data_IF_454755639117
#
_entry.id   IF_454755639117
#
_cell.length_a   1.000
_cell.length_b   1.000
_cell.length_c   1.000
_cell.angle_alpha   90.00
_cell.angle_beta   90.00
_cell.angle_gamma   90.00
#
_symmetry.space_group_name_H-M   'P 1'
#
loop_
_entity.id
_entity.type
_entity.pdbx_description
1 polymer ?
#
# COMPACT_ATOMS: atom_id res chain seq x y z
N UNK A 1 9.16 -24.56 -32.91
CA UNK A 1 9.00 -23.49 -32.05
C UNK A 1 7.88 -22.79 -31.67
N UNK A 2 7.13 -22.39 -32.93
CA UNK A 2 5.88 -21.50 -32.57
C UNK A 2 4.84 -21.81 -31.19
N UNK A 3 4.47 -23.23 -31.58
CA UNK A 3 3.19 -23.58 -30.79
C UNK A 3 3.64 -23.55 -29.25
N UNK A 4 5.09 -23.68 -28.15
CA UNK A 4 5.36 -24.07 -27.56
C UNK A 4 5.20 -22.52 -26.66
N UNK A 5 5.48 -21.21 -27.57
CA UNK A 5 4.99 -19.84 -26.73
C UNK A 5 3.84 -19.92 -26.85
N UNK A 6 3.02 -19.96 -27.70
CA UNK A 6 1.40 -19.91 -27.81
C UNK A 6 0.53 -20.34 -26.40
N UNK A 7 1.50 -21.66 -25.58
CA UNK A 7 0.85 -22.29 -24.66
C UNK A 7 1.45 -21.85 -23.46
N UNK A 8 2.51 -21.24 -23.63
CA UNK A 8 2.89 -20.63 -22.13
C UNK A 8 2.23 -18.93 -22.10
N UNK A 9 1.79 -18.32 -23.30
CA UNK A 9 1.31 -17.11 -23.01
C UNK A 9 0.00 -16.83 -22.93
N UNK A 10 -0.58 -18.54 -22.97
CA UNK A 10 -2.30 -19.01 -23.02
C UNK A 10 -1.73 -19.25 -21.04
N UNK A 11 -1.08 -18.78 -20.32
CA UNK A 11 -1.20 -18.62 -19.20
C UNK A 11 -0.67 -17.62 -17.79
N UNK A 12 -0.58 -17.18 -18.75
CA UNK A 12 -0.30 -15.44 -17.88
C UNK A 12 -1.25 -14.53 -17.48
N UNK A 13 -1.66 -13.53 -16.72
CA UNK A 13 -2.73 -12.94 -16.01
C UNK A 13 -2.24 -11.19 -16.63
N UNK A 14 -2.91 -10.96 -17.23
CA UNK A 14 -2.83 -9.88 -17.83
C UNK A 14 -3.82 -8.87 -16.51
N UNK A 15 -3.01 -7.89 -15.81
CA UNK A 15 -3.46 -6.72 -14.86
C UNK A 15 -2.53 -5.62 -15.05
N UNK A 16 -3.35 -4.47 -14.70
CA UNK A 16 -3.05 -3.20 -14.80
C UNK A 16 -3.39 -2.59 -13.23
N UNK A 17 -1.97 -2.65 -12.98
CA UNK A 17 -1.97 -1.78 -11.53
C UNK A 17 -2.33 -0.16 -11.40
N UNK A 18 -3.19 0.57 -10.74
CA UNK A 18 -3.27 1.98 -10.70
C UNK A 18 -2.24 2.16 -10.15
N UNK A 19 -1.21 3.18 -10.30
CA UNK A 19 -0.57 3.18 -9.30
C UNK A 19 -0.51 5.56 -9.04
N UNK A 20 -0.65 6.25 -9.69
CA UNK A 20 -0.96 7.32 -9.08
C UNK A 20 -2.49 8.04 -9.91
N UNK A 21 -2.68 7.59 -10.66
CA UNK A 21 -3.92 7.87 -11.39
C UNK A 21 -5.16 7.56 -10.50
N UNK A 22 -6.34 8.18 -10.93
CA UNK A 22 -7.92 7.84 -10.25
C UNK A 22 -8.51 6.89 -11.50
N UNK A 23 -8.28 6.40 -12.72
CA UNK A 23 -8.65 5.58 -13.57
C UNK A 23 -9.21 4.23 -13.86
N UNK A 24 -9.59 3.94 -12.29
CA UNK A 24 -10.09 2.13 -11.69
C UNK A 24 -10.97 2.17 -12.68
N UNK A 25 -11.75 2.71 -13.53
CA UNK A 25 -12.50 1.90 -14.56
C UNK A 25 -11.85 2.12 -15.73
N UNK A 26 -11.36 2.40 -16.12
CA UNK A 26 -9.86 2.03 -17.34
C UNK A 26 -9.29 0.52 -16.90
N UNK A 27 -8.47 0.84 -16.09
CA UNK A 27 -7.81 -0.55 -15.04
C UNK A 27 -8.63 -1.75 -15.25
N UNK A 28 -9.63 -1.23 -14.24
CA UNK A 28 -10.61 -2.81 -13.78
C UNK A 28 -11.22 -3.14 -15.33
N UNK A 29 -11.73 -2.32 -16.86
CA UNK A 29 -11.89 -3.01 -18.02
C UNK A 29 -11.44 -3.60 -18.74
N UNK A 30 -9.74 -3.10 -18.80
CA UNK A 30 -8.43 -4.04 -19.07
C UNK A 30 -8.26 -4.97 -18.23
N UNK A 31 -8.10 -5.21 -17.18
CA UNK A 31 -7.60 -5.67 -16.15
C UNK A 31 -8.77 -7.42 -16.46
N UNK A 32 -10.21 -6.92 -16.61
CA UNK A 32 -11.39 -7.70 -17.00
C UNK A 32 -11.55 -8.10 -18.26
N UNK A 33 -10.95 -7.67 -18.86
CA UNK A 33 -10.69 -8.18 -20.38
C UNK A 33 -9.36 -9.04 -20.90
N UNK A 34 -8.38 -8.89 -20.00
CA UNK A 34 -7.16 -8.88 -20.03
C UNK A 34 -6.30 -8.54 -21.24
N UNK A 35 -6.56 -7.58 -21.46
CA UNK A 35 -5.79 -6.31 -22.86
C UNK A 35 -5.66 -5.32 -22.84
N UNK A 36 -5.04 -4.30 -22.62
CA UNK A 36 -5.50 -2.71 -22.91
C UNK A 36 -6.35 -1.95 -23.90
N UNK A 37 -7.66 -2.53 -23.77
CA UNK A 37 -8.91 -2.33 -24.93
C UNK A 37 -9.11 -0.06 -24.88
N UNK A 38 -8.89 -0.42 -23.89
CA UNK A 38 -9.52 1.02 -23.25
C UNK A 38 -8.59 1.91 -22.61
N UNK A 39 -8.19 3.15 -22.98
CA UNK A 39 -7.64 4.57 -22.36
C UNK A 39 -8.81 5.29 -21.41
N UNK A 40 -7.71 6.33 -20.88
CA UNK A 40 -8.72 7.35 -20.43
C UNK A 40 -9.34 8.44 -21.63
N UNK A 41 -8.95 8.14 -22.75
CA UNK A 41 -9.30 9.22 -23.76
C UNK A 41 -10.57 8.57 -24.53
N UNK A 42 -10.74 7.08 -24.49
CA UNK A 42 -11.59 6.24 -25.54
C UNK A 42 -12.23 6.19 -24.25
N UNK A 43 -12.56 6.18 -23.47
CA UNK A 43 -13.71 5.58 -22.43
C UNK A 43 -14.07 6.91 -21.69
N UNK A 44 -13.22 8.31 -22.13
CA UNK A 44 -14.19 9.46 -21.54
C UNK A 44 -14.76 9.81 -23.15
N UNK A 45 -14.77 9.52 -24.14
CA UNK A 45 -15.30 9.35 -25.56
C UNK A 45 -16.49 8.40 -25.31
N UNK A 46 -16.64 7.61 -25.27
CA UNK A 46 -17.92 7.21 -24.92
C UNK A 46 -18.69 7.45 -23.65
N UNK A 47 -18.10 7.64 -22.86
CA UNK A 47 -18.98 8.64 -21.40
C UNK A 47 -19.72 9.67 -22.18
N UNK A 48 -19.15 10.65 -22.87
CA UNK A 48 -19.38 12.08 -23.45
C UNK A 48 -20.35 11.59 -24.78
N UNK A 49 -20.33 10.66 -25.42
CA UNK A 49 -21.48 9.71 -26.57
C UNK A 49 -22.45 9.71 -25.87
N UNK A 50 -22.57 9.30 -24.31
CA UNK A 50 -23.79 8.48 -23.76
C UNK A 50 -24.48 10.38 -22.87
N UNK A 51 -23.61 10.95 -22.62
CA UNK A 51 -24.44 12.65 -22.41
C UNK A 51 -24.84 13.08 -23.29
N UNK A 52 -24.63 13.21 -24.77
CA UNK A 52 -24.98 13.51 -25.80
C UNK A 52 -26.31 12.85 -26.25
N UNK A 53 -26.15 11.76 -26.04
CA UNK A 53 -27.53 10.99 -26.34
C UNK A 53 -28.48 11.26 -25.26
N UNK A 54 -28.33 11.44 -24.09
CA UNK A 54 -29.38 11.65 -22.57
C UNK A 54 -29.68 13.21 -23.11
N UNK A 55 -29.00 14.00 -23.23
CA UNK A 55 -29.13 15.20 -23.61
C UNK A 55 -30.28 15.31 -24.91
N UNK A 56 -30.12 14.99 -25.63
CA UNK A 56 -30.80 14.87 -27.23
C UNK A 56 -31.82 14.62 -26.46
N UNK A 57 -32.61 13.36 -25.74
CA UNK A 57 -33.64 12.66 -25.26
C UNK A 57 -34.40 13.39 -24.27
N UNK A 58 -33.73 13.96 -23.53
CA UNK A 58 -34.67 14.47 -21.97
C UNK A 58 -35.00 15.85 -21.88
N UNK A 59 -33.92 16.48 -22.86
CA UNK A 59 -34.22 18.56 -22.74
C UNK A 59 -33.82 18.53 -21.54
N UNK A 60 -32.95 17.55 -20.63
CA UNK A 60 -33.35 18.39 -19.58
C UNK A 60 -31.81 18.56 -19.35
N UNK A 61 -31.29 20.33 -18.46
CA UNK A 61 -30.05 20.58 -18.11
C UNK A 61 -29.53 19.87 -16.83
N UNK A 62 -29.81 18.86 -15.76
CA UNK A 62 -29.90 18.05 -15.36
C UNK A 62 -28.39 16.98 -15.53
N UNK A 63 -27.31 17.58 -16.07
CA UNK A 63 -26.10 16.73 -16.21
C UNK A 63 -26.08 16.06 -15.41
N UNK A 64 -26.04 14.76 -15.68
CA UNK A 64 -25.37 13.58 -15.68
C UNK A 64 -23.98 13.54 -15.57
N UNK A 65 -22.70 14.04 -15.30
CA UNK A 65 -21.75 13.49 -16.46
C UNK A 65 -21.39 12.41 -15.85
N UNK A 66 -21.24 11.41 -17.25
CA UNK A 66 -20.88 10.06 -17.33
C UNK A 66 -19.44 9.89 -16.60
N UNK A 67 -18.38 10.67 -16.97
CA UNK A 67 -17.21 11.06 -16.99
C UNK A 67 -17.01 12.46 -15.65
N UNK A 68 -16.99 12.00 -14.52
CA UNK A 68 -16.31 12.90 -13.82
C UNK A 68 -14.98 13.68 -13.96
N UNK A 69 -14.99 15.03 -13.44
CA UNK A 69 -13.97 15.45 -13.66
C UNK A 69 -12.91 15.01 -12.67
N UNK A 70 -13.00 14.00 -11.77
CA UNK A 70 -12.59 13.35 -11.46
C UNK A 70 -11.59 12.03 -11.97
N UNK A 71 -11.77 12.12 -12.79
CA UNK A 71 -11.54 10.47 -13.74
C UNK A 71 -12.36 9.52 -13.21
N UNK A 72 -13.79 9.70 -12.17
CA UNK A 72 -14.52 8.66 -11.99
C UNK A 72 -15.61 8.17 -13.28
N UNK A 73 -15.72 7.23 -13.58
CA UNK A 73 -16.21 6.93 -14.74
C UNK A 73 -17.56 6.21 -14.25
N UNK A 74 -19.13 6.88 -14.91
CA UNK A 74 -20.39 6.07 -14.64
C UNK A 74 -20.56 4.74 -14.65
N UNK A 75 -21.41 3.99 -13.88
CA UNK A 75 -21.81 2.47 -14.32
C UNK A 75 -22.27 2.16 -15.94
N UNK A 76 -22.78 3.62 -16.19
CA UNK A 76 -23.52 3.72 -17.82
C UNK A 76 -21.93 3.69 -18.84
N UNK A 77 -21.06 4.28 -18.32
CA UNK A 77 -20.04 4.19 -19.22
C UNK A 77 -19.17 2.85 -19.40
N UNK A 78 -18.78 2.25 -18.53
CA UNK A 78 -18.76 0.72 -18.19
C UNK A 78 -19.44 -0.03 -18.92
N UNK A 79 -20.72 0.05 -18.96
CA UNK A 79 -21.79 -0.78 -19.53
C UNK A 79 -21.83 -0.75 -20.56
N UNK A 80 -21.92 0.49 -20.96
CA UNK A 80 -21.61 0.74 -22.90
C UNK A 80 -20.10 -0.04 -23.53
N UNK A 81 -19.22 0.48 -22.56
CA UNK A 81 -17.78 -0.36 -22.74
C UNK A 81 -17.90 -1.55 -23.10
N UNK A 82 -18.37 -2.43 -22.45
CA UNK A 82 -18.43 -3.84 -22.51
C UNK A 82 -19.72 -4.08 -23.40
N UNK A 83 -20.23 -3.37 -23.75
CA UNK A 83 -21.73 -3.74 -24.77
C UNK A 83 -20.98 -3.85 -26.12
N UNK A 84 -19.82 -2.90 -26.52
CA UNK A 84 -18.91 -2.28 -27.75
C UNK A 84 -18.39 -3.66 -27.57
N UNK A 85 -18.01 -4.94 -26.54
CA UNK A 85 -17.39 -5.97 -26.59
C UNK A 85 -18.28 -7.23 -26.40
N UNK A 86 -19.53 -6.91 -26.83
CA UNK A 86 -20.45 -8.04 -26.80
C UNK A 86 -20.63 -8.56 -25.59
N UNK A 87 -20.34 -7.96 -24.51
CA UNK A 87 -20.58 -7.86 -23.37
C UNK A 87 -21.63 -7.41 -22.15
N UNK A 88 -22.88 -8.08 -21.64
CA UNK A 88 -23.13 -7.73 -20.51
C UNK A 88 -23.35 -7.83 -19.71
N UNK A 89 -23.60 -6.29 -18.66
CA UNK A 89 -23.56 -6.63 -17.59
C UNK A 89 -24.92 -5.86 -16.46
N UNK A 90 -24.95 -7.11 -15.95
CA UNK A 90 -26.12 -7.31 -15.13
C UNK A 90 -25.58 -7.32 -13.36
N UNK A 91 -26.78 -6.64 -12.52
CA UNK A 91 -27.06 -6.57 -11.22
C UNK A 91 -27.35 -7.89 -10.81
N UNK A 92 -25.97 -7.99 -9.93
CA UNK A 92 -25.62 -9.71 -9.18
C UNK A 92 -26.76 -9.68 -8.54
N UNK A 93 -27.79 -10.84 -8.56
CA UNK A 93 -28.77 -10.67 -7.76
C UNK A 93 -28.21 -12.42 -6.83
N UNK A 94 -28.32 -12.17 -4.97
CA UNK A 94 -27.96 -13.43 -4.40
C UNK A 94 -28.65 -14.61 -4.25
N UNK A 95 -29.68 -14.83 -5.12
CA UNK A 95 -29.58 -15.95 -5.52
C UNK A 95 -29.46 -16.99 -6.76
N UNK A 96 -28.19 -16.38 -7.47
CA UNK A 96 -28.16 -17.09 -8.57
C UNK A 96 -26.52 -17.90 -7.74
N UNK A 97 -26.32 -19.09 -8.21
CA UNK A 97 -24.60 -19.37 -7.88
C UNK A 97 -23.84 -18.55 -8.50
N UNK A 98 -22.71 -18.03 -7.75
CA UNK A 98 -21.65 -17.25 -8.50
C UNK A 98 -20.93 -17.91 -9.09
N UNK A 99 -20.49 -19.49 -9.13
CA UNK A 99 -19.90 -20.08 -9.26
C UNK A 99 -19.63 -20.13 -11.04
N UNK A 100 -20.68 -20.38 -11.31
CA UNK A 100 -21.38 -20.63 -12.80
C UNK A 100 -20.59 -19.42 -13.54
N UNK A 101 -21.05 -18.62 -13.26
CA UNK A 101 -20.39 -16.74 -14.15
C UNK A 101 -18.94 -17.31 -14.50
N UNK A 102 -18.35 -16.14 -15.24
CA UNK A 102 -16.78 -15.96 -15.70
C UNK A 102 -16.63 -14.46 -15.13
N UNK A 103 -17.16 -13.99 -14.50
CA UNK A 103 -16.37 -12.35 -14.17
C UNK A 103 -17.20 -11.45 -13.87
N UNK A 104 -17.12 -10.73 -12.86
CA UNK A 104 -18.18 -9.77 -12.06
C UNK A 104 -17.48 -8.23 -11.74
N UNK A 105 -17.86 -7.64 -11.72
CA UNK A 105 -17.48 -6.07 -11.63
C UNK A 105 -18.09 -5.64 -10.39
N UNK A 106 -16.74 -5.27 -8.76
CA UNK A 106 -17.40 -4.48 -8.04
C UNK A 106 -17.53 -3.15 -7.81
N UNK A 107 -18.47 -2.80 -7.39
CA UNK A 107 -18.44 -0.78 -6.72
C UNK A 107 -18.07 -0.98 -5.25
N UNK A 108 -17.44 -0.90 -4.61
CA UNK A 108 -16.90 -0.35 -3.60
C UNK A 108 -16.35 1.01 -3.09
N UNK A 109 -16.70 1.96 -2.55
CA UNK A 109 -16.85 3.28 -2.50
C UNK A 109 -16.35 3.67 -3.22
N UNK A 110 -17.39 3.82 -4.93
CA UNK A 110 -16.77 4.67 -5.71
C UNK A 110 -15.21 4.12 -6.26
N UNK A 111 -15.22 3.07 -6.56
CA UNK A 111 -13.50 2.37 -6.88
C UNK A 111 -14.48 1.33 -7.43
N UNK A 112 -14.02 0.95 -8.57
CA UNK A 112 -14.26 -0.68 -9.85
C UNK A 112 -13.30 -1.41 -9.32
N UNK A 113 -13.59 -2.17 -9.10
CA UNK A 113 -12.76 -3.53 -9.44
C UNK A 113 -13.10 -4.88 -10.20
N UNK A 114 -12.66 -5.88 -10.68
CA UNK A 114 -13.16 -6.73 -11.10
C UNK A 114 -13.04 -8.16 -10.53
N UNK A 115 -13.77 -9.25 -10.83
CA UNK A 115 -13.21 -10.91 -10.23
C UNK A 115 -13.23 -11.48 -11.58
N UNK A 116 -12.34 -11.82 -12.06
CA UNK A 116 -12.58 -12.65 -13.36
C UNK A 116 -12.23 -14.17 -12.83
N UNK A 117 -12.47 -15.25 -13.55
CA UNK A 117 -12.24 -16.46 -13.66
C UNK A 117 -11.41 -16.64 -14.61
N UNK A 118 -9.80 -16.95 -14.93
CA UNK A 118 -8.78 -17.08 -15.67
C UNK A 118 -8.57 -18.76 -15.33
N UNK A 119 -8.26 -19.04 -16.51
CA UNK A 119 -7.45 -20.83 -16.34
C UNK A 119 -7.88 -21.35 -14.94
N UNK A 120 -9.62 -21.61 -15.02
CA UNK A 120 -10.33 -22.47 -13.92
C UNK A 120 -10.21 -21.79 -12.54
N UNK A 121 -9.56 -20.72 -11.82
CA UNK A 121 -9.51 -20.03 -10.85
C UNK A 121 -9.76 -18.13 -11.24
N UNK A 122 -10.40 -18.12 -9.76
CA UNK A 122 -10.94 -16.63 -9.71
C UNK A 122 -9.76 -15.94 -8.97
N UNK A 123 -9.60 -14.51 -9.53
CA UNK A 123 -8.81 -13.56 -9.49
C UNK A 123 -9.52 -12.58 -9.09
N UNK A 124 -9.02 -11.94 -8.06
CA UNK A 124 -9.15 -10.48 -7.84
C UNK A 124 -8.44 -9.50 -8.46
N UNK A 125 -8.74 -8.58 -9.33
CA UNK A 125 -7.84 -7.79 -10.61
C UNK A 125 -7.95 -6.37 -9.75
N UNK A 126 -7.93 -6.08 -8.61
CA UNK A 126 -7.65 -4.26 -7.70
C UNK A 126 -6.69 -3.75 -8.27
N UNK A 127 -7.23 -2.74 -9.13
CA UNK A 127 -5.67 -2.18 -9.60
C UNK A 127 -5.46 -1.29 -8.36
N UNK A 128 -5.89 -0.84 -6.94
CA UNK A 128 -5.50 -0.24 -5.89
C UNK A 128 -4.64 -1.36 -4.95
N UNK A 129 -4.11 -2.92 -5.33
CA UNK A 129 -3.46 -3.64 -4.89
C UNK A 129 -2.21 -3.46 -5.22
N UNK A 130 -1.22 -4.14 -4.52
CA UNK A 130 -0.29 -4.21 -4.55
C UNK A 130 0.21 -5.68 -5.96
N UNK A 131 -0.95 -5.99 -5.81
CA UNK A 131 -0.72 -7.69 -6.47
C UNK A 131 -2.09 -8.34 -6.67
N UNK A 132 -2.80 -8.68 -7.43
CA UNK A 132 -3.87 -9.26 -7.86
C UNK A 132 -4.23 -10.41 -6.66
N UNK A 133 -5.05 -11.08 -6.24
CA UNK A 133 -5.45 -12.00 -5.38
C UNK A 133 -5.62 -13.20 -6.10
N UNK A 134 -5.66 -14.45 -5.44
CA UNK A 134 -6.04 -15.50 -5.77
C UNK A 134 -7.38 -16.13 -4.80
N UNK A 135 -8.48 -16.32 -5.46
CA UNK A 135 -9.51 -16.19 -4.84
C UNK A 135 -9.97 -17.78 -5.17
N UNK A 136 -10.43 -18.64 -3.90
CA UNK A 136 -10.51 -19.93 -3.36
C UNK A 136 -12.27 -20.13 -4.11
N UNK A 137 -12.31 -21.25 -4.57
CA UNK A 137 -14.22 -21.21 -4.85
C UNK A 137 -15.03 -21.15 -4.10
N UNK A 138 -14.82 -21.96 -2.64
CA UNK A 138 -15.68 -21.54 -1.99
C UNK A 138 -15.64 -20.42 -1.07
N UNK A 139 -14.60 -19.46 -1.24
CA UNK A 139 -14.75 -18.29 -1.12
C UNK A 139 -15.41 -17.29 -1.75
N UNK A 140 -15.35 -17.24 -2.98
CA UNK A 140 -16.15 -16.35 -3.70
C UNK A 140 -17.51 -15.58 -3.92
N UNK A 141 -18.04 -16.85 -3.29
CA UNK A 141 -19.60 -16.87 -2.42
C UNK A 141 -19.94 -15.62 -1.77
N UNK A 142 -19.00 -16.26 -0.67
CA UNK A 142 -19.06 -15.24 0.56
C UNK A 142 -18.17 -13.92 0.54
N UNK A 143 -17.34 -13.84 -0.21
CA UNK A 143 -16.42 -12.78 -0.76
C UNK A 143 -17.53 -11.54 -1.36
N UNK A 144 -18.73 -12.29 -2.02
CA UNK A 144 -19.54 -11.57 -3.07
C UNK A 144 -20.95 -11.02 -2.00
N UNK A 145 -21.46 -11.93 -1.50
CA UNK A 145 -22.29 -11.75 -0.07
C UNK A 145 -21.94 -10.51 0.91
N UNK A 146 -20.53 -10.75 1.17
CA UNK A 146 -19.93 -10.00 2.02
C UNK A 146 -19.77 -8.31 1.40
N UNK A 147 -19.47 -7.98 -0.05
CA UNK A 147 -19.52 -6.96 -0.57
C UNK A 147 -21.03 -6.25 -0.49
N UNK A 148 -21.63 -7.26 -0.91
CA UNK A 148 -23.50 -6.27 -0.69
C UNK A 148 -23.93 -6.55 0.50
N UNK A 149 -23.68 -7.10 1.63
CA UNK A 149 -23.82 -6.86 2.85
C UNK A 149 -23.55 -5.86 3.32
N UNK A 150 -22.63 -4.96 2.98
CA UNK A 150 -21.91 -3.90 3.62
C UNK A 150 -22.02 -2.88 2.90
N UNK A 151 -23.44 -2.91 1.42
CA UNK A 151 -24.40 -2.15 0.78
C UNK A 151 -23.40 -1.62 -0.58
N UNK A 152 -22.19 -2.38 -0.71
CA UNK A 152 -21.76 -2.30 -2.01
C UNK A 152 -22.47 -2.81 -3.36
N UNK A 153 -22.36 -2.17 -4.69
CA UNK A 153 -22.79 -2.97 -5.57
C UNK A 153 -22.08 -3.98 -6.68
N UNK A 154 -22.51 -4.81 -6.88
CA UNK A 154 -21.58 -5.89 -7.82
C UNK A 154 -22.62 -6.69 -8.70
N UNK A 155 -22.12 -6.26 -9.96
CA UNK A 155 -22.40 -6.72 -11.51
C UNK A 155 -21.78 -8.18 -11.62
N UNK A 156 -22.75 -9.01 -12.39
CA UNK A 156 -22.11 -10.01 -13.10
C UNK A 156 -21.58 -9.49 -14.91
N UNK A 157 -20.60 -9.80 -15.37
CA UNK A 157 -20.27 -9.81 -16.37
C UNK A 157 -20.47 -11.31 -17.65
N UNK A 158 -21.57 -10.90 -18.41
CA UNK A 158 -21.98 -12.06 -19.46
C UNK A 158 -21.42 -11.86 -20.85
N UNK A 159 -21.11 -12.89 -21.80
CA UNK A 159 -21.11 -13.34 -22.96
C UNK A 159 -19.88 -13.42 -22.67
N UNK A 160 -19.04 -13.82 -24.64
CA UNK A 160 -18.34 -14.17 -24.68
C UNK A 160 -16.82 -13.49 -24.28
N UNK A 161 -16.15 -13.76 -24.01
CA UNK A 161 -14.61 -12.82 -23.53
C UNK A 161 -14.13 -12.76 -24.70
N UNK A 162 -13.20 -11.72 -24.90
CA UNK A 162 -12.16 -11.75 -25.91
C UNK A 162 -10.88 -13.05 -25.72
N UNK A 163 -10.54 -13.57 -26.14
CA UNK A 163 -9.32 -14.03 -26.52
C UNK A 163 -8.03 -13.32 -26.16
N UNK A 164 -7.26 -13.86 -25.73
CA UNK A 164 -6.12 -13.15 -25.35
C UNK A 164 -4.94 -13.44 -26.62
N UNK A 165 -4.89 -11.86 -26.60
CA UNK A 165 -4.14 -11.76 -27.50
C UNK A 165 -2.29 -11.25 -27.39
N UNK A 166 -0.98 -12.03 -28.20
CA UNK A 166 -0.13 -11.49 -27.66
C UNK A 166 -0.10 -10.08 -27.56
N UNK A 167 0.32 -10.04 -26.07
CA UNK A 167 1.19 -8.53 -26.20
C UNK A 167 2.24 -7.92 -26.51
N UNK A 168 2.01 -6.84 -27.09
CA UNK A 168 3.23 -6.18 -27.70
C UNK A 168 3.33 -4.52 -26.88
N UNK A 169 4.49 -4.42 -27.09
CA UNK A 169 4.51 -3.17 -25.75
C UNK A 169 3.70 -2.49 -24.78
N UNK A 170 3.78 -2.83 -23.62
CA UNK A 170 3.16 -2.80 -22.34
C UNK A 170 3.89 -1.95 -21.44
N UNK A 171 3.14 -1.14 -21.38
CA UNK A 171 3.41 -0.02 -20.40
C UNK A 171 4.03 -0.86 -18.79
N UNK A 172 4.88 0.37 -18.43
CA UNK A 172 5.37 -0.16 -16.86
C UNK A 172 4.08 -0.64 -15.82
N UNK A 173 3.33 -0.58 -15.85
CA UNK A 173 1.80 -0.27 -15.19
C UNK A 173 1.37 -1.27 -15.64
N UNK A 174 1.36 -1.81 -16.76
CA UNK A 174 0.82 -3.28 -17.40
C UNK A 174 1.10 -4.39 -17.43
N UNK A 175 0.90 -5.26 -16.42
CA UNK A 175 1.83 -6.77 -15.79
C UNK A 175 1.40 -7.50 -16.41
N UNK A 176 1.77 -8.80 -16.75
CA UNK A 176 1.78 -10.48 -17.09
C UNK A 176 2.00 -10.87 -16.18
N UNK A 177 1.47 -11.91 -15.20
CA UNK A 177 1.65 -12.34 -14.52
C UNK A 177 1.25 -13.86 -14.31
N UNK A 178 2.34 -14.78 -14.48
CA UNK A 178 2.08 -16.17 -14.01
C UNK A 178 1.31 -16.57 -12.36
N UNK A 179 0.58 -17.57 -12.73
CA UNK A 179 0.12 -17.92 -10.83
C UNK A 179 1.28 -18.35 -10.63
N UNK A 180 2.18 -18.65 -10.34
CA UNK A 180 3.79 -18.74 -9.23
C UNK A 180 3.69 -17.35 -9.22
N UNK A 181 3.63 -16.28 -9.57
CA UNK A 181 4.21 -14.92 -9.24
C UNK A 181 3.13 -14.56 -8.17
N UNK A 182 1.48 -15.13 -8.59
CA UNK A 182 0.51 -14.32 -7.75
C UNK A 182 0.68 -15.44 -6.71
N UNK A 183 0.77 -16.83 -6.51
CA UNK A 183 0.61 -17.44 -5.32
C UNK A 183 2.05 -17.09 -4.44
N UNK A 184 3.02 -16.88 -4.96
CA UNK A 184 4.47 -16.70 -4.08
C UNK A 184 4.24 -14.84 -3.29
N UNK A 185 3.06 -14.27 -4.05
CA UNK A 185 3.38 -12.74 -3.76
C UNK A 185 2.36 -12.82 -2.43
N UNK A 186 1.47 -13.54 -2.88
CA UNK A 186 0.55 -13.96 -1.46
C UNK A 186 0.65 -14.39 -0.21
N UNK A 187 1.69 -15.70 -0.64
CA UNK A 187 2.13 -16.39 0.36
C UNK A 187 3.00 -15.76 1.04
N UNK A 188 4.06 -14.73 0.24
CA UNK A 188 5.10 -13.90 0.88
C UNK A 188 4.40 -12.74 1.96
N UNK A 189 2.76 -12.53 1.08
CA UNK A 189 1.88 -11.12 2.36
C UNK A 189 1.39 -11.52 3.47
N UNK A 190 1.26 -13.16 3.35
CA UNK A 190 0.82 -14.13 4.54
C UNK A 190 1.88 -14.24 5.74
N UNK A 191 3.12 -14.37 5.13
CA UNK A 191 4.45 -14.33 6.32
C UNK A 191 4.27 -13.46 6.98
N UNK A 192 4.96 -12.33 6.27
CA UNK A 192 4.83 -10.64 6.25
C UNK A 192 3.40 -9.91 7.45
N UNK A 193 2.82 -10.73 6.93
CA UNK A 193 1.52 -10.42 8.14
C UNK A 193 1.56 -11.03 9.62
N UNK A 194 1.90 -12.00 9.27
CA UNK A 194 2.30 -13.09 10.60
C UNK A 194 3.36 -12.20 11.43
N UNK A 195 4.52 -12.13 10.41
CA UNK A 195 5.52 -11.46 10.75
C UNK A 195 5.36 -9.94 12.11
N UNK A 196 4.47 -9.41 11.17
CA UNK A 196 3.96 -7.96 11.86
C UNK A 196 3.36 -8.47 13.11
N UNK A 197 2.09 -9.43 12.63
CA UNK A 197 1.22 -9.79 14.10
C UNK A 197 2.06 -10.41 15.11
N UNK A 198 3.12 -11.26 15.11
CA UNK A 198 4.05 -11.44 16.23
C UNK A 198 4.64 -10.17 16.73
N UNK A 199 5.59 -9.31 15.69
CA UNK A 199 5.93 -8.05 16.21
C UNK A 199 5.44 -7.08 17.15
N UNK A 200 4.09 -6.88 16.83
CA UNK A 200 2.76 -6.17 17.45
C UNK A 200 2.50 -6.49 18.84
N UNK A 201 2.71 -8.82 18.59
CA UNK A 201 2.65 -8.88 19.95
C UNK A 201 3.16 -8.70 21.15
N UNK A 202 4.70 -9.27 20.31
CA UNK A 202 5.71 -8.93 21.37
C UNK A 202 5.77 -7.98 21.54
N UNK A 203 5.73 -6.29 21.05
CA UNK A 203 5.98 -5.34 21.48
C UNK A 203 4.81 -5.03 22.33
N UNK A 204 3.43 -5.47 22.30
CA UNK A 204 2.88 -5.47 23.83
C UNK A 204 3.17 -6.22 24.84
N UNK A 205 3.69 -7.67 24.73
CA UNK A 205 3.81 -8.14 25.55
C UNK A 205 5.41 -7.45 26.34
N UNK A 206 6.31 -6.80 25.45
CA UNK A 206 7.15 -5.82 26.24
C UNK A 206 6.73 -4.51 26.73
N UNK A 207 5.60 -4.15 26.06
CA UNK A 207 4.74 -2.87 27.15
C UNK A 207 4.49 -3.33 28.08
N UNK A 208 3.92 -4.43 29.12
CA UNK A 208 3.63 -4.72 29.65
C UNK A 208 4.47 -4.77 30.67
N UNK A 209 5.70 -5.43 30.23
CA UNK A 209 6.78 -5.77 31.58
C UNK A 209 7.74 -4.04 31.52
N UNK A 210 7.49 -3.38 30.54
CA UNK A 210 7.76 -2.29 30.96
C UNK A 210 7.39 -1.20 32.10
N UNK A 211 5.63 -1.41 32.02
CA UNK A 211 4.62 -0.73 32.92
C UNK A 211 4.55 -1.66 34.58
N UNK A 212 5.52 -3.13 34.12
CA UNK A 212 5.35 -3.91 35.78
C UNK A 212 6.74 -4.19 36.56
N UNK A 213 7.53 -3.12 36.22
CA UNK A 213 8.82 -2.71 36.65
C UNK A 213 9.34 -1.74 37.36
N UNK A 214 9.24 -1.27 38.09
CA UNK A 214 9.43 -0.22 39.31
C UNK A 214 9.51 -1.14 40.54
N UNK A 215 10.88 -1.25 40.79
CA UNK A 215 11.55 -1.06 42.17
C UNK A 215 10.78 -2.40 43.33
N UNK A 216 9.91 -3.12 42.83
CA UNK A 216 9.17 -3.57 44.20
C UNK A 216 10.10 -5.16 44.08
N UNK A 217 10.22 -6.10 43.71
CA UNK A 217 10.73 -6.84 43.70
C UNK A 217 11.75 -7.15 43.78
N UNK A 218 13.05 -6.63 42.75
CA UNK A 218 14.48 -6.68 43.03
C UNK A 218 15.16 -6.38 44.51
N UNK A 219 14.49 -5.34 44.99
CA UNK A 219 14.55 -4.38 46.49
C UNK A 219 14.00 -5.86 47.53
N UNK A 220 13.17 -6.58 46.92
CA UNK A 220 12.59 -7.91 48.07
C UNK A 220 13.94 -8.58 48.01
N UNK A 221 14.05 -8.92 46.93
CA UNK A 221 15.28 -10.39 46.88
C UNK A 221 16.48 -9.80 47.44
N UNK A 222 17.09 -8.25 46.70
CA UNK A 222 18.38 -8.02 48.03
C UNK A 222 17.78 -7.68 49.77
N UNK A 223 17.36 -7.34 50.08
CA UNK A 223 16.41 -7.63 51.47
C UNK A 223 16.34 -8.45 51.87
N UNK A 224 15.80 -9.50 51.27
CA UNK A 224 15.91 -11.37 51.94
C UNK A 224 17.41 -11.52 51.50
N UNK A 225 18.53 -11.22 50.68
CA UNK A 225 19.70 -12.06 50.91
C UNK A 225 20.45 -10.49 52.37
N UNK A 226 20.08 -9.65 52.66
CA UNK A 226 20.58 -8.85 53.79
C UNK A 226 19.91 -8.82 55.32
N UNK A 227 19.26 -9.84 55.28
CA UNK A 227 18.64 -10.48 56.43
C UNK A 227 19.69 -11.35 56.99
N UNK A 228 20.45 -10.88 57.84
CA UNK A 228 21.14 -11.62 58.95
C UNK A 228 20.20 -12.46 59.49
N UNK A 229 21.10 -14.01 59.38
CA UNK A 229 21.42 -15.32 59.89
C UNK A 229 22.58 -15.36 60.63
N UNK A 230 23.02 -15.42 62.09
CA UNK A 230 24.28 -15.80 62.58
C UNK A 230 25.00 -16.95 63.11
N UNK A 231 25.33 -16.99 61.61
CA UNK A 231 26.74 -18.37 61.79
C UNK A 231 27.94 -17.74 61.83
N UNK A 232 28.85 -18.37 63.19
CA UNK A 232 30.10 -18.12 63.31
C UNK A 232 30.79 -19.34 62.35
N UNK A 233 31.25 -18.45 61.44
CA UNK A 233 33.01 -18.66 60.67
C UNK A 233 33.64 -18.33 60.99
N UNK A 234 35.17 -19.01 61.09
CA UNK A 234 35.99 -18.98 61.52
C UNK A 234 36.58 -18.26 60.72
N UNK A 235 38.43 -17.51 61.28
CA UNK A 235 38.72 -16.51 60.72
C UNK A 235 39.76 -16.69 59.55
N UNK A 236 39.41 -17.73 59.34
CA UNK A 236 40.75 -18.61 58.37
C UNK A 236 40.72 -18.85 56.99
N UNK A 237 39.71 -18.76 56.37
CA UNK A 237 39.44 -18.52 54.85
C UNK A 237 40.42 -17.24 53.70
N UNK A 238 41.58 -17.88 54.06
CA UNK A 238 42.83 -16.74 53.46
C UNK A 238 42.26 -16.74 51.79
N UNK A 239 41.78 -18.61 51.47
CA UNK A 239 41.66 -18.50 49.83
C UNK A 239 40.10 -17.60 49.29
N UNK A 240 39.72 -17.18 50.18
CA UNK A 240 38.09 -16.17 50.03
C UNK A 240 38.93 -14.43 49.58
N UNK A 241 39.89 -14.01 50.72
CA UNK A 241 40.77 -13.18 50.69
C UNK A 241 41.13 -13.19 48.81
N UNK A 242 41.87 -13.97 48.77
CA UNK A 242 42.78 -13.74 47.67
C UNK A 242 41.82 -13.97 46.17
N UNK A 243 41.01 -14.64 46.50
CA UNK A 243 39.66 -14.63 44.80
C UNK A 243 39.14 -12.91 44.93
N UNK A 244 38.97 -12.24 45.81
CA UNK A 244 38.67 -10.66 45.86
C UNK A 244 39.84 -9.94 45.56
N UNK A 245 40.93 -9.97 45.67
CA UNK A 245 42.24 -9.74 45.42
C UNK A 245 42.78 -9.74 44.13
N UNK A 246 42.56 -10.78 43.70
CA UNK A 246 42.79 -11.53 42.11
C UNK A 246 41.47 -11.11 40.89
N UNK A 247 40.71 -10.50 41.25
CA UNK A 247 39.39 -9.25 40.48
C UNK A 247 39.68 -8.11 40.97
N UNK A 248 40.65 -7.22 41.28
CA UNK A 248 41.46 -5.84 41.17
C UNK A 248 42.32 -5.98 40.36
N UNK A 249 43.17 -6.89 40.06
CA UNK A 249 44.11 -7.11 39.31
C UNK A 249 44.30 -7.80 37.50
N UNK A 250 44.15 -6.94 36.43
CA UNK A 250 43.26 -7.74 35.19
C UNK A 250 44.70 -7.77 34.78
N UNK A 251 44.40 -8.91 33.46
CA UNK A 251 44.46 -9.36 32.03
C UNK A 251 44.91 -10.70 32.06
N UNK A 252 44.26 -10.93 30.42
CA UNK A 252 44.14 -12.35 30.29
C UNK A 252 44.69 -11.95 28.82
N UNK A 253 45.66 -12.96 27.96
CA UNK A 253 46.12 -12.84 26.59
C UNK A 253 45.08 -13.53 25.74
N UNK A 254 45.32 -12.70 24.18
CA UNK A 254 45.20 -13.47 22.97
C UNK A 254 46.00 -14.58 22.70
N UNK A 255 45.11 -15.42 22.11
CA UNK A 255 45.49 -16.31 20.71
C UNK A 255 45.03 -16.11 19.54
N UNK A 256 46.10 -16.30 18.83
CA UNK A 256 46.08 -16.12 17.14
C UNK A 256 45.45 -17.11 16.34
N UNK A 257 44.88 -16.29 15.18
CA UNK A 257 44.65 -17.06 13.69
C UNK A 257 44.72 -15.98 12.49
N UNK A 258 45.44 -16.73 11.62
CA UNK A 258 46.25 -15.65 10.65
C UNK A 258 45.47 -14.83 9.96
N UNK A 259 46.73 -13.55 9.41
CA UNK A 259 46.62 -12.67 8.69
C UNK A 259 46.28 -12.56 7.36
N UNK A 260 45.60 -11.58 5.96
CA UNK A 260 46.01 -10.99 5.40
C UNK A 260 44.41 -10.53 4.26
N UNK A 261 44.01 -9.54 4.75
CA UNK A 261 43.27 -8.48 3.70
C UNK A 261 43.68 -6.63 4.27
N UNK A 262 44.60 -6.18 3.59
CA UNK A 262 44.70 -4.77 3.91
C UNK A 262 43.73 -4.10 3.77
N UNK A 263 43.03 -3.28 4.17
CA UNK A 263 42.44 -1.95 4.38
C UNK A 263 42.93 -0.86 5.00
N UNK A 264 43.39 0.36 4.28
CA UNK A 264 44.07 1.33 5.12
C UNK A 264 43.67 1.83 6.47
N UNK A 265 44.43 2.73 6.92
CA UNK A 265 44.14 3.36 8.40
C UNK A 265 42.96 4.50 7.88
N UNK A 266 42.31 4.20 8.55
CA UNK A 266 40.94 5.63 9.22
C UNK A 266 40.97 5.89 10.58
N UNK A 267 40.88 6.72 10.99
CA UNK A 267 41.02 6.79 12.62
C UNK A 267 40.28 5.82 13.58
N UNK A 268 40.84 5.88 14.90
CA UNK A 268 40.19 5.67 15.76
C UNK A 268 38.97 6.13 16.42
N UNK A 269 37.51 5.86 16.01
CA UNK A 269 36.49 7.10 16.82
C UNK A 269 35.93 5.84 17.75
N UNK A 270 35.89 6.07 18.96
CA UNK A 270 35.01 5.38 19.88
C UNK A 270 33.60 4.61 19.34
N UNK A 271 33.60 3.25 19.38
CA UNK A 271 32.34 2.76 19.56
C UNK A 271 31.42 3.08 20.47
N UNK A 272 31.74 3.81 21.50
CA UNK A 272 30.60 4.58 22.00
C UNK A 272 29.86 5.98 21.32
N UNK A 273 30.74 6.41 20.55
CA UNK A 273 30.46 7.53 19.68
C UNK A 273 29.56 7.13 18.41
N UNK A 274 30.05 5.89 17.85
CA UNK A 274 28.58 5.33 17.25
C UNK A 274 27.54 4.78 17.44
N UNK A 275 27.32 4.69 19.07
CA UNK A 275 26.70 4.05 19.66
C UNK A 275 25.53 5.37 19.68
N UNK A 276 26.32 6.58 20.24
CA UNK A 276 25.83 7.57 20.85
C UNK A 276 25.04 8.15 19.67
N UNK A 277 25.57 8.84 18.78
CA UNK A 277 25.03 8.69 17.28
C UNK A 277 23.88 7.99 16.66
N UNK A 278 23.85 6.62 16.72
CA UNK A 278 22.48 6.02 16.35
C UNK A 278 21.48 5.76 17.53
N UNK A 279 22.00 6.08 18.85
CA UNK A 279 20.49 6.49 19.75
C UNK A 279 20.35 7.72 19.45
N UNK A 280 20.89 8.70 19.45
CA UNK A 280 20.48 10.53 18.98
C UNK A 280 19.83 9.90 17.68
N UNK A 281 20.10 9.63 16.68
CA UNK A 281 19.29 9.03 15.25
C UNK A 281 18.25 8.57 15.49
N UNK A 282 18.30 7.67 16.13
CA UNK A 282 17.19 7.24 16.44
C UNK A 282 15.89 7.71 17.35
N UNK A 283 16.45 8.69 18.31
CA UNK A 283 15.68 9.48 18.85
C UNK A 283 15.34 10.70 17.88
N UNK A 284 15.94 11.10 17.35
CA UNK A 284 15.76 12.07 16.13
C UNK A 284 14.58 11.44 15.41
N UNK A 285 14.34 10.50 14.90
CA UNK A 285 13.91 9.48 14.28
C UNK A 285 12.19 9.60 14.64
N UNK A 286 12.51 8.96 16.35
CA UNK A 286 11.30 8.93 17.16
C UNK A 286 10.53 10.07 17.61
N UNK A 287 11.67 11.10 17.51
CA UNK A 287 10.91 12.64 17.85
C UNK A 287 10.16 12.98 16.43
N UNK A 288 10.98 13.14 15.55
CA UNK A 288 10.23 12.86 13.90
C UNK A 288 8.62 11.91 14.03
N UNK A 289 9.02 11.15 14.15
CA UNK A 289 7.93 10.42 14.32
C UNK A 289 6.47 10.88 15.51
N UNK A 290 7.27 11.04 16.29
CA UNK A 290 6.20 11.54 17.39
C UNK A 290 5.81 12.95 17.00
N UNK A 291 6.77 13.88 16.20
CA UNK A 291 6.29 14.93 15.68
C UNK A 291 4.99 15.16 14.23
N UNK A 292 5.04 13.79 13.71
CA UNK A 292 4.17 13.21 13.00
C UNK A 292 3.08 12.99 13.59
N UNK A 293 2.78 12.29 14.84
CA UNK A 293 1.80 11.96 15.45
C UNK A 293 1.45 13.44 16.08
N UNK A 294 2.07 14.26 16.51
CA UNK A 294 1.39 15.29 17.24
C UNK A 294 1.25 16.21 16.45
N UNK A 295 0.88 16.34 15.05
CA UNK A 295 0.26 16.90 14.43
C UNK A 295 -1.53 16.44 14.35
N UNK A 296 -2.08 16.51 15.35
CA UNK A 296 -3.36 16.43 15.58
C UNK A 296 -3.77 16.82 14.28
N UNK A 297 -4.80 15.73 13.43
CA UNK A 297 -5.22 15.61 12.36
C UNK A 297 -6.54 16.25 11.91
N UNK A 298 -6.65 17.98 12.00
CA UNK A 298 -7.94 18.44 12.11
C UNK A 298 -8.59 17.98 10.52
N UNK A 299 -9.40 17.28 11.34
CA UNK A 299 -10.78 16.80 9.75
C UNK A 299 -11.27 17.99 9.65
N UNK A 300 -10.94 18.35 8.17
CA UNK A 300 -11.39 19.77 7.53
C UNK A 300 -12.77 19.31 6.88
N UNK A 301 -13.78 19.03 7.67
CA UNK A 301 -15.48 18.28 7.08
C UNK A 301 -15.55 20.09 6.56
N UNK A 302 -15.70 20.27 5.32
CA UNK A 302 -16.41 21.67 5.04
C UNK A 302 -16.61 21.41 3.51
N UNK A 303 -17.23 22.28 2.87
CA UNK A 303 -17.68 22.47 1.20
C UNK A 303 -16.51 23.00 1.16
N UNK A 304 -15.60 22.00 -0.03
CA UNK A 304 -14.28 22.72 -0.96
C UNK A 304 -13.29 22.38 -0.45
N UNK A 305 -12.92 21.43 0.15
CA UNK A 305 -11.60 20.82 0.41
C UNK A 305 -11.43 19.72 -0.42
N UNK A 306 -9.09 19.80 -0.83
CA UNK A 306 -9.11 19.36 -1.94
C UNK A 306 -8.47 17.92 -1.39
N UNK A 307 -8.71 16.86 -1.84
CA UNK A 307 -8.36 15.68 -1.62
C UNK A 307 -7.19 15.03 -2.50
N UNK A 308 -6.13 14.98 -2.07
CA UNK A 308 -5.20 14.87 -1.82
C UNK A 308 -4.59 13.26 -1.91
N UNK A 309 -4.02 12.72 -3.02
CA UNK A 309 -3.47 11.56 -2.77
C UNK A 309 -1.91 11.46 -2.95
N UNK A 310 -1.51 10.54 -2.66
CA UNK A 310 0.25 10.09 -2.35
C UNK A 310 0.31 8.72 -2.19
N UNK A 311 1.28 8.35 -3.25
CA UNK A 311 1.50 6.99 -3.51
C UNK A 311 3.19 6.61 -2.68
N UNK A 312 3.16 6.31 -1.44
CA UNK A 312 4.89 6.14 -0.51
C UNK A 312 5.48 5.10 -1.31
N UNK A 313 6.94 5.00 -0.85
CA UNK A 313 7.48 4.02 -1.06
C UNK A 313 7.32 2.50 -0.60
N UNK A 314 6.54 2.23 0.48
CA UNK A 314 6.39 1.15 0.87
C UNK A 314 4.84 0.69 0.45
N UNK A 315 4.59 0.89 -0.45
CA UNK A 315 3.83 0.13 -1.63
C UNK A 315 2.36 1.18 -1.17
N UNK A 316 2.09 1.72 0.36
CA UNK A 316 0.26 2.61 0.88
C UNK A 316 0.56 3.69 0.09
N UNK A 317 -1.19 3.78 -0.38
CA UNK A 317 -1.27 4.91 -0.60
C UNK A 317 -2.13 5.61 0.51
N UNK A 318 -1.82 7.01 0.42
CA UNK A 318 -2.26 8.04 1.53
C UNK A 318 -2.93 8.96 0.77
N UNK A 319 -3.92 9.64 1.73
CA UNK A 319 -5.12 10.38 1.38
C UNK A 319 -4.65 11.56 2.41
N UNK A 320 -5.05 12.96 2.13
CA UNK A 320 -4.72 14.19 2.85
C UNK A 320 -5.69 14.91 3.08
N UNK A 321 -6.35 15.65 3.65
CA UNK A 321 -7.91 17.07 2.92
C UNK A 321 -6.74 17.93 3.11
N UNK A 322 -7.18 18.80 2.25
CA UNK A 322 -6.26 20.44 2.38
C UNK A 322 -7.59 21.72 1.98
N UNK A 323 -7.19 22.82 2.22
CA UNK A 323 -7.99 23.52 2.18
C UNK A 323 -7.91 24.52 0.99
N UNK A 324 -8.47 25.16 0.57
CA UNK A 324 -8.68 25.83 -1.00
C UNK A 324 -7.23 26.93 -0.89
N UNK A 325 -6.88 27.40 0.56
CA UNK A 325 -5.97 28.36 0.27
C UNK A 325 -4.50 27.41 0.53
N UNK A 326 -4.20 26.32 0.26
CA UNK A 326 -3.11 26.03 1.00
C UNK A 326 -2.16 26.25 -0.26
N UNK A 327 -0.98 26.45 -0.12
CA UNK A 327 -0.57 26.12 -1.34
C UNK A 327 0.23 25.27 -2.16
N UNK A 328 0.39 25.31 -3.19
CA UNK A 328 1.14 24.06 -3.81
C UNK A 328 2.69 23.65 -3.11
N UNK A 329 3.16 24.50 -2.56
CA UNK A 329 4.23 24.13 -1.50
C UNK A 329 4.06 23.73 -0.23
N UNK A 330 2.98 23.62 0.36
CA UNK A 330 2.71 22.95 1.66
C UNK A 330 2.53 21.59 1.31
N UNK A 331 1.65 21.48 0.61
CA UNK A 331 1.40 19.71 -0.10
C UNK A 331 2.77 19.03 -0.73
N UNK A 332 3.90 20.07 -1.21
CA UNK A 332 5.20 19.49 -1.68
C UNK A 332 5.79 19.21 -0.41
N UNK A 333 5.66 19.71 0.56
CA UNK A 333 6.26 19.77 1.82
C UNK A 333 6.30 18.38 2.49
N UNK A 334 4.39 18.40 2.78
CA UNK A 334 3.86 17.03 3.53
C UNK A 334 4.38 15.49 2.49
N UNK A 335 4.16 15.72 1.14
CA UNK A 335 4.90 15.07 0.53
C UNK A 335 6.18 14.48 0.65
N UNK A 336 7.25 15.69 0.78
CA UNK A 336 8.60 15.49 0.98
C UNK A 336 8.82 15.03 2.41
N UNK A 337 7.78 15.18 3.53
CA UNK A 337 8.35 14.59 4.63
C UNK A 337 7.93 12.90 4.67
N UNK A 338 6.92 12.49 3.56
CA UNK A 338 6.94 11.11 3.61
C UNK A 338 8.02 10.15 2.74
N UNK A 339 8.32 11.41 1.60
CA UNK A 339 9.04 10.58 0.50
C UNK A 339 10.71 11.82 0.01
N UNK A 340 11.38 11.65 1.49
CA UNK A 340 12.34 12.58 1.29
C UNK A 340 13.61 12.50 0.33
N UNK A 341 13.22 11.11 -0.31
CA UNK A 341 14.13 10.30 -1.10
C UNK A 341 13.98 10.51 -2.33
N UNK A 342 12.83 11.12 -2.65
CA UNK A 342 12.43 11.53 -4.53
C UNK A 342 12.35 12.47 -4.51
N UNK A 343 12.39 13.36 -5.97
CA UNK A 343 11.45 14.28 -6.41
C UNK A 343 10.34 14.53 -6.55
N UNK A 344 9.05 14.85 -5.72
CA UNK A 344 7.51 14.95 -6.02
C UNK A 344 7.52 15.78 -6.95
N UNK A 345 5.76 15.92 -7.29
CA UNK A 345 5.00 16.89 -8.12
C UNK A 345 3.64 16.63 -7.83
N UNK A 346 3.31 17.95 -7.69
CA UNK A 346 1.79 18.02 -7.67
C UNK A 346 1.01 17.68 -9.55
N UNK A 347 0.47 16.79 -9.69
CA UNK A 347 -0.61 17.00 -10.74
C UNK A 347 -1.31 16.11 -10.84
N UNK A 348 -2.37 16.79 -11.52
CA UNK A 348 -4.07 16.13 -11.61
C UNK A 348 -3.75 15.28 -12.91
N UNK A 349 -4.72 14.21 -13.07
CA UNK A 349 -4.61 13.20 -13.69
C UNK A 349 -5.35 13.39 -14.79
N UNK A 350 -6.87 13.86 -14.77
CA UNK A 350 -7.52 13.95 -15.28
C UNK A 350 -8.16 15.60 -15.22
N UNK A 351 -8.36 16.71 -16.57
CA UNK A 351 -7.10 16.17 -17.80
C UNK A 351 -5.73 16.61 -16.88
N UNK A 352 -4.81 15.64 -18.07
CA UNK A 352 -3.63 15.55 -17.64
C UNK A 352 -2.95 17.07 -17.04
N UNK A 353 -2.54 17.00 -15.79
CA UNK A 353 -2.29 18.47 -15.79
C UNK A 353 -0.71 18.42 -14.65
N UNK A 354 0.04 19.22 -14.67
CA UNK A 354 1.60 19.48 -13.67
C UNK A 354 1.49 20.79 -13.10
N UNK A 355 1.19 20.78 -11.93
CA UNK A 355 1.60 22.26 -11.34
C UNK A 355 3.20 22.28 -10.93
N UNK A 356 4.07 23.01 -11.72
CA UNK A 356 5.17 23.47 -11.15
C UNK A 356 5.31 24.52 -10.19
N UNK A 357 4.33 26.13 -10.22
CA UNK A 357 4.19 26.88 -9.85
C UNK A 357 3.84 26.95 -8.24
N UNK A 358 5.02 27.19 -7.05
CA UNK A 358 4.84 26.84 -5.93
C UNK A 358 3.94 27.76 -5.12
N UNK A 359 3.70 28.66 -5.62
CA UNK A 359 3.00 29.61 -4.77
C UNK A 359 1.39 30.22 -4.96
N UNK A 360 1.18 29.48 -5.70
CA UNK A 360 -0.04 29.36 -6.03
C UNK A 360 -0.82 28.65 -5.09
N UNK A 361 -2.34 29.56 -4.59
CA UNK A 361 -3.09 28.42 -3.95
C UNK A 361 -4.25 27.43 -4.86
N UNK A 362 -4.28 26.32 -4.08
CA UNK A 362 -4.88 25.25 -4.75
C UNK A 362 -6.38 25.71 -5.92
N UNK A 363 -6.83 26.50 -4.96
CA UNK A 363 -8.16 27.40 -5.73
C UNK A 363 -8.09 27.86 -7.13
N UNK A 364 -6.62 29.15 -6.89
CA UNK A 364 -6.16 29.53 -8.02
C UNK A 364 -5.16 28.83 -8.94
N UNK A 365 -4.27 27.76 -8.54
CA UNK A 365 -4.20 26.73 -9.44
C UNK A 365 -5.26 26.27 -10.92
N UNK A 366 -6.30 26.03 -9.99
CA UNK A 366 -7.32 25.32 -10.61
C UNK A 366 -7.18 23.90 -10.82
N UNK A 367 -6.86 23.47 -9.97
CA UNK A 367 -6.82 22.01 -9.30
C UNK A 367 -7.69 21.52 -9.28
N UNK A 368 -7.91 20.12 -9.61
CA UNK A 368 -9.23 19.27 -9.29
C UNK A 368 -9.39 18.92 -7.77
N UNK A 369 -10.63 19.14 -7.16
CA UNK A 369 -10.29 18.80 -5.43
C UNK A 369 -10.45 17.41 -5.47
N UNK A 370 -10.80 16.86 -6.40
CA UNK A 370 -11.16 15.10 -5.95
C UNK A 370 -10.05 13.98 -6.79
N UNK A 371 -9.44 15.11 -7.83
CA UNK A 371 -8.39 14.45 -8.86
C UNK A 371 -6.70 14.93 -8.79
N UNK A 372 -6.22 15.56 -7.74
CA UNK A 372 -5.22 15.65 -7.44
C UNK A 372 -4.15 15.09 -6.56
N UNK A 373 -3.00 14.43 -6.90
CA UNK A 373 -2.32 13.53 -6.40
C UNK A 373 -0.67 14.05 -6.67
N UNK A 374 -0.03 13.53 -5.35
CA UNK A 374 1.41 14.22 -5.75
C UNK A 374 2.09 12.63 -6.28
N UNK A 375 2.93 13.16 -7.37
CA UNK A 375 3.88 11.87 -7.87
C UNK A 375 4.87 11.76 -7.44
N UNK A 376 5.73 10.56 -7.03
CA UNK A 376 7.17 10.87 -7.01
C UNK A 376 7.61 10.67 -8.61
N UNK A 377 8.36 11.12 -8.52
CA UNK A 377 9.28 11.05 -10.30
C UNK A 377 10.68 10.64 -10.03
N UNK A 378 10.99 9.19 -10.01
CA UNK A 378 12.05 8.80 -10.52
C UNK A 378 13.35 9.45 -11.03
N UNK A 379 14.29 10.61 -10.18
CA UNK A 379 15.71 11.21 -10.94
C UNK A 379 16.27 10.06 -12.03
N UNK A 380 16.24 9.99 -12.61
CA UNK A 380 17.06 9.45 -14.11
C UNK A 380 18.62 9.62 -13.98
#
# INVERSE_FOLDING_TARGET
MSYYNARTQQKKIYWECQENDLLCAVHALNSLLQYPYFDAVTLAEIARDIDQEEKQLYQFSGANENVGESGYFSIQAITRALQGKNLQLEYFNSQNDPTVEQAFICNLSSHWHPIRKLNGKWYELDSLAEYPRMIGDIYLSELLYGIKNKGYSVFVVKGEFPENFPFEDLAPHQLLLSEEDIKSHQMSGARRNEEKEFEEALKRSMEVDYMKNQDDELAKALALSMGSMPYSIDDDDEELKKALAMSMEGSVPQKNFPTNFNIEKKQSYSEEEELAKAIELSKELEEAKNDVAKMEIPEYDGPGVFDIRMKCLDGKSLMKKFLPQCKVRELLEWGKVINNTVKIRLVQFYPRKVFEDLDLSLDEAGINRENAGIVAEKII
#
